data_IF_402480796813
#
_entry.id   IF_402480796813
#
_cell.length_a   1.000
_cell.length_b   1.000
_cell.length_c   1.000
_cell.angle_alpha   90.00
_cell.angle_beta   90.00
_cell.angle_gamma   90.00
#
_symmetry.space_group_name_H-M   'P 1'
#
loop_
_entity.id
_entity.type
_entity.pdbx_description
1 polymer ?
#
# COMPACT_ATOMS: atom_id res chain seq x y z
N UNK A 1 -42.62 -7.46 -6.19
CA UNK A 1 -41.08 -6.87 -5.85
C UNK A 1 -40.46 -8.34 -5.01
N UNK A 2 -40.86 -8.44 -4.11
CA UNK A 2 -40.23 -9.74 -3.03
C UNK A 2 -39.89 -10.90 -3.66
N UNK A 3 -41.02 -10.94 -4.40
CA UNK A 3 -41.27 -12.50 -5.07
C UNK A 3 -40.65 -12.45 -5.85
N UNK A 4 -40.30 -11.68 -6.68
CA UNK A 4 -39.30 -11.78 -8.33
C UNK A 4 -37.65 -12.16 -7.68
N UNK A 5 -37.25 -13.47 -8.48
CA UNK A 5 -36.29 -13.78 -8.36
C UNK A 5 -35.46 -13.17 -9.10
N UNK A 6 -34.02 -13.34 -8.41
CA UNK A 6 -32.66 -12.21 -8.96
C UNK A 6 -32.43 -12.93 -9.73
N UNK A 7 -32.02 -12.23 -11.16
CA UNK A 7 -31.74 -12.74 -12.51
C UNK A 7 -30.37 -12.92 -12.87
N UNK A 8 -29.44 -11.58 -12.29
CA UNK A 8 -28.04 -12.03 -12.42
C UNK A 8 -27.41 -10.85 -11.28
N UNK A 9 -26.14 -11.45 -11.45
CA UNK A 9 -24.98 -10.28 -11.21
C UNK A 9 -24.56 -9.46 -11.85
N UNK A 10 -24.13 -7.87 -11.32
CA UNK A 10 -23.42 -7.53 -12.29
C UNK A 10 -22.40 -6.55 -10.97
N UNK A 11 -20.96 -6.86 -11.19
CA UNK A 11 -20.16 -6.46 -10.76
C UNK A 11 -19.65 -4.91 -11.05
N UNK A 12 -19.23 -3.78 -10.62
CA UNK A 12 -19.01 -2.34 -11.32
C UNK A 12 -17.84 -2.05 -10.13
N UNK A 13 -16.41 -2.41 -10.82
CA UNK A 13 -15.30 -2.32 -10.19
C UNK A 13 -15.32 -0.15 -10.46
N UNK A 14 -15.07 0.51 -9.10
CA UNK A 14 -14.69 1.53 -8.89
C UNK A 14 -13.21 2.03 -9.26
N UNK A 15 -12.26 0.60 -9.42
CA UNK A 15 -10.99 0.89 -9.48
C UNK A 15 -10.34 -0.63 -10.11
N UNK A 16 -9.53 -0.39 -10.82
CA UNK A 16 -9.16 -1.45 -11.99
C UNK A 16 -7.60 -1.66 -11.13
N UNK A 17 -7.46 -2.17 -10.04
CA UNK A 17 -5.96 -2.27 -9.06
C UNK A 17 -5.86 -3.94 -9.75
N UNK A 18 -6.66 -4.39 -9.97
CA UNK A 18 -6.33 -5.83 -10.30
C UNK A 18 -6.10 -6.85 -9.18
N UNK A 19 -6.00 -6.74 -8.10
CA UNK A 19 -6.15 -7.41 -6.58
C UNK A 19 -7.14 -8.45 -6.52
N UNK A 20 -8.86 -8.32 -7.47
CA UNK A 20 -9.31 -8.92 -6.95
C UNK A 20 -9.79 -9.56 -8.41
N UNK A 21 -9.82 -10.52 -8.26
CA UNK A 21 -10.29 -11.62 -9.68
C UNK A 21 -11.75 -11.39 -9.88
N UNK A 22 -12.23 -10.47 -10.96
CA UNK A 22 -13.68 -10.28 -10.71
C UNK A 22 -14.74 -11.48 -11.32
N UNK A 23 -14.23 -12.61 -12.30
CA UNK A 23 -14.83 -13.40 -12.67
C UNK A 23 -15.12 -14.36 -11.37
N UNK A 24 -14.37 -14.34 -10.78
CA UNK A 24 -14.27 -15.22 -9.18
C UNK A 24 -14.95 -14.88 -8.58
N UNK A 25 -14.86 -13.71 -8.33
CA UNK A 25 -15.70 -12.72 -7.18
C UNK A 25 -17.46 -12.98 -7.85
N UNK A 26 -17.26 -12.73 -8.84
CA UNK A 26 -18.86 -13.15 -9.71
C UNK A 26 -19.57 -14.28 -9.70
N UNK A 27 -19.04 -15.13 -9.57
CA UNK A 27 -19.28 -16.99 -9.41
C UNK A 27 -19.79 -16.63 -8.18
N UNK A 28 -18.36 -16.78 -6.84
CA UNK A 28 -19.23 -16.68 -6.01
C UNK A 28 -20.74 -15.95 -5.23
N UNK A 29 -20.64 -14.82 -5.68
CA UNK A 29 -21.56 -13.86 -5.59
C UNK A 29 -22.65 -14.54 -6.36
N UNK A 30 -23.09 -14.96 -7.47
CA UNK A 30 -23.92 -15.54 -8.01
C UNK A 30 -25.01 -16.57 -7.36
N UNK A 31 -23.62 -17.35 -7.17
CA UNK A 31 -23.79 -18.84 -6.79
C UNK A 31 -24.78 -18.27 -5.10
N UNK A 32 -24.52 -17.56 -4.31
CA UNK A 32 -25.22 -16.78 -3.18
C UNK A 32 -26.88 -16.42 -3.32
N UNK A 33 -26.77 -15.60 -4.52
CA UNK A 33 -28.19 -14.95 -4.75
C UNK A 33 -29.10 -15.27 -6.03
N UNK A 34 -28.88 -15.73 -7.00
CA UNK A 34 -29.15 -16.15 -7.95
C UNK A 34 -30.55 -17.35 -8.11
N UNK A 35 -31.81 -16.94 -8.67
CA UNK A 35 -32.78 -17.71 -8.86
C UNK A 35 -33.38 -17.17 -7.19
N UNK A 36 -32.54 -16.75 -6.47
CA UNK A 36 -33.33 -16.99 -4.98
C UNK A 36 -34.17 -15.74 -5.17
N UNK A 37 -35.64 -16.01 -3.91
CA UNK A 37 -36.68 -14.43 -4.20
C UNK A 37 -35.74 -13.24 -3.63
N UNK A 38 -36.00 -12.19 -4.05
CA UNK A 38 -35.12 -10.57 -3.58
C UNK A 38 -35.68 -10.50 -2.29
N UNK A 39 -36.96 -10.77 -1.63
CA UNK A 39 -36.99 -10.94 -0.03
C UNK A 39 -36.91 -12.15 0.53
N UNK A 40 -35.46 -12.88 -0.04
CA UNK A 40 -34.97 -14.09 0.85
C UNK A 40 -33.29 -13.97 0.74
N UNK A 41 -33.23 -12.93 -0.43
CA UNK A 41 -31.42 -12.79 -0.45
C UNK A 41 -30.78 -12.36 0.75
N UNK A 42 -30.17 -13.07 1.04
CA UNK A 42 -28.81 -12.88 2.41
C UNK A 42 -28.51 -11.25 1.93
N UNK A 43 -28.43 -10.04 2.28
CA UNK A 43 -27.89 -9.32 1.26
C UNK A 43 -26.66 -8.89 2.61
N UNK A 44 -26.98 -9.15 3.73
CA UNK A 44 -25.77 -8.86 5.11
C UNK A 44 -24.55 -9.83 4.47
N UNK A 45 -25.28 -11.38 4.12
CA UNK A 45 -23.95 -11.92 3.98
C UNK A 45 -23.27 -12.01 2.63
N UNK A 46 -23.89 -11.22 1.75
CA UNK A 46 -23.22 -10.38 0.49
C UNK A 46 -22.19 -9.15 0.80
N UNK A 47 -22.72 -8.48 1.28
CA UNK A 47 -21.66 -7.37 2.18
C UNK A 47 -20.62 -7.77 3.00
N UNK A 48 -20.85 -9.12 3.97
CA UNK A 48 -19.84 -9.62 4.67
C UNK A 48 -19.02 -10.29 3.61
N UNK A 49 -18.81 -10.95 2.96
CA UNK A 49 -18.33 -11.47 2.00
C UNK A 49 -17.19 -10.52 1.22
N UNK A 50 -18.05 -9.39 0.73
CA UNK A 50 -17.30 -8.25 0.28
C UNK A 50 -15.83 -7.58 1.43
N UNK A 51 -16.54 -7.25 2.30
CA UNK A 51 -16.05 -6.42 3.31
C UNK A 51 -14.64 -7.75 3.98
N UNK A 52 -15.14 -9.06 4.15
CA UNK A 52 -13.81 -9.86 4.73
C UNK A 52 -12.97 -10.30 3.04
N UNK A 53 -12.96 -9.35 2.00
CA UNK A 53 -12.37 -9.24 1.15
C UNK A 53 -11.22 -8.64 1.38
N UNK A 54 -9.46 -8.77 1.85
CA UNK A 54 -8.47 -8.08 2.13
C UNK A 54 -8.15 -7.46 1.23
N UNK A 55 -8.67 -7.22 0.03
CA UNK A 55 -8.02 -6.68 -1.05
C UNK A 55 -9.12 -5.45 -1.08
N UNK A 56 -10.42 -5.42 -0.82
CA UNK A 56 -11.85 -4.34 -0.96
C UNK A 56 -12.00 -3.36 0.26
N UNK A 57 -11.64 -2.04 -0.21
CA UNK A 57 -11.62 -0.83 0.84
C UNK A 57 -12.60 -0.88 1.00
N UNK A 58 -14.10 -0.79 0.24
CA UNK A 58 -15.37 -0.07 0.59
C UNK A 58 -16.32 -1.36 -0.94
N UNK A 59 -17.29 -1.12 -0.39
CA UNK A 59 -18.08 -1.98 -1.38
C UNK A 59 -20.02 -1.14 -0.91
N UNK A 60 -20.55 -1.15 -1.99
CA UNK A 60 -22.19 -0.88 -1.60
C UNK A 60 -22.95 -2.06 -3.00
N UNK A 61 -23.88 -2.47 -2.47
CA UNK A 61 -24.89 -3.37 -3.34
C UNK A 61 -26.28 -3.07 -3.00
N UNK A 62 -26.98 -3.45 -3.94
CA UNK A 62 -28.54 -3.01 -4.37
C UNK A 62 -29.05 -4.00 -5.42
N UNK A 63 -30.28 -4.40 -4.96
CA UNK A 63 -31.56 -4.89 -6.16
C UNK A 63 -31.82 -4.07 -7.22
N UNK A 64 -31.94 -4.18 -7.95
CA UNK A 64 -33.02 -3.24 -8.98
C UNK A 64 -34.50 -3.30 -8.75
N UNK A 65 -35.03 -3.18 -9.78
CA UNK A 65 -36.70 -3.03 -9.68
C UNK A 65 -36.89 -4.64 -10.97
N UNK A 66 -36.11 -4.55 -11.79
CA UNK A 66 -35.85 -5.57 -12.81
C UNK A 66 -35.16 -6.99 -11.89
N UNK A 67 -34.79 -6.97 -10.78
CA UNK A 67 -34.06 -8.29 -10.30
C UNK A 67 -32.73 -8.55 -10.59
N UNK A 68 -31.82 -7.40 -10.77
CA UNK A 68 -30.45 -7.80 -11.07
C UNK A 68 -29.67 -7.35 -9.70
N UNK A 69 -28.92 -7.75 -9.47
CA UNK A 69 -27.99 -7.23 -7.91
C UNK A 69 -26.74 -6.75 -8.72
N UNK A 70 -26.60 -5.03 -8.69
CA UNK A 70 -25.58 -4.47 -8.93
C UNK A 70 -24.89 -4.76 -7.52
N UNK A 71 -23.22 -4.71 -7.34
CA UNK A 71 -22.46 -4.34 -6.48
C UNK A 71 -21.57 -3.99 -7.11
N UNK A 72 -21.36 -2.84 -6.54
CA UNK A 72 -20.12 -1.64 -6.83
C UNK A 72 -18.78 -1.93 -5.72
N UNK A 73 -17.51 -2.18 -6.17
CA UNK A 73 -16.53 -2.01 -5.06
C UNK A 73 -15.20 -1.83 -5.49
N UNK A 74 -14.45 -0.60 -4.24
CA UNK A 74 -13.51 0.03 -4.60
C UNK A 74 -12.08 -1.24 -4.24
N UNK A 75 -11.26 -0.96 -5.16
CA UNK A 75 -10.18 -1.61 -4.46
C UNK A 75 -9.39 -1.00 -3.60
N UNK A 76 -7.95 -1.27 -2.74
CA UNK A 76 -7.06 -0.12 -2.10
C UNK A 76 -6.08 -0.05 -3.23
N UNK A 77 -5.69 0.77 -2.87
CA UNK A 77 -4.50 1.26 -3.69
C UNK A 77 -3.18 1.42 -2.63
N UNK A 78 -2.44 0.26 -3.20
CA UNK A 78 -1.30 0.50 -2.55
C UNK A 78 0.11 1.46 -2.82
N UNK A 79 0.79 1.91 -1.59
CA UNK A 79 1.72 2.89 -1.94
C UNK A 79 2.86 2.47 -1.56
N UNK A 80 3.41 1.56 -1.42
CA UNK A 80 4.55 0.89 -0.42
C UNK A 80 4.35 -0.44 -0.07
N UNK A 81 5.05 -1.47 -1.23
CA UNK A 81 5.81 -2.88 -0.36
C UNK A 81 6.67 -3.30 0.87
N UNK A 82 6.55 -3.79 1.55
CA UNK A 82 7.15 -3.64 2.71
C UNK A 82 7.57 -5.80 2.82
N UNK A 83 9.26 -5.60 2.45
CA UNK A 83 9.49 -7.19 2.94
C UNK A 83 9.56 -6.81 4.09
N UNK A 84 8.96 -8.17 5.46
CA UNK A 84 9.70 -8.32 6.49
C UNK A 84 11.13 -9.38 6.68
N UNK A 85 11.67 -9.47 7.55
CA UNK A 85 12.42 -10.38 8.39
C UNK A 85 12.42 -11.80 7.58
N UNK A 86 11.19 -11.90 8.07
CA UNK A 86 11.14 -13.72 7.67
C UNK A 86 10.59 -13.93 6.03
N UNK A 87 10.86 -13.10 5.06
CA UNK A 87 10.46 -13.01 3.40
C UNK A 87 9.09 -12.87 3.23
N UNK A 88 8.20 -12.78 4.01
CA UNK A 88 6.95 -12.62 3.70
C UNK A 88 7.29 -10.87 3.52
N UNK A 89 5.55 -10.42 2.64
CA UNK A 89 5.20 -9.32 2.32
C UNK A 89 4.29 -8.53 2.34
N UNK A 90 3.74 -7.46 2.76
CA UNK A 90 2.59 -7.01 2.61
C UNK A 90 2.66 -5.19 1.83
N UNK A 91 1.53 -4.84 1.43
CA UNK A 91 1.26 -3.69 1.22
C UNK A 91 0.78 -2.23 2.09
N UNK A 92 0.90 -0.94 1.70
CA UNK A 92 0.61 -0.07 3.04
C UNK A 92 -0.02 0.59 1.28
N UNK A 93 -0.99 1.11 2.31
CA UNK A 93 -2.05 2.16 1.37
C UNK A 93 -1.29 3.72 2.22
N UNK A 94 -1.82 4.69 1.35
CA UNK A 94 -1.76 6.00 1.96
C UNK A 94 -2.26 6.76 3.29
N UNK A 95 -3.59 5.76 3.84
CA UNK A 95 -4.21 5.89 4.58
C UNK A 95 -3.55 5.54 6.24
N UNK A 96 -2.72 4.29 6.24
CA UNK A 96 -1.98 2.89 7.15
C UNK A 96 -2.61 2.04 7.07
N UNK A 97 -3.59 1.74 5.66
CA UNK A 97 -4.31 0.12 6.05
C UNK A 97 -3.04 -0.34 5.25
N UNK A 98 -3.04 -1.55 6.22
CA UNK A 98 -1.85 -2.62 5.96
C UNK A 98 -2.27 -3.68 4.99
N UNK A 99 -2.34 -4.49 4.00
CA UNK A 99 -2.90 -5.27 3.02
C UNK A 99 -2.01 -6.14 2.86
N UNK A 100 -2.63 -7.62 2.73
CA UNK A 100 -1.62 -8.97 2.06
C UNK A 100 -1.36 -9.11 0.97
N UNK A 101 -0.23 -9.46 1.04
CA UNK A 101 0.38 -9.79 -0.98
C UNK A 101 -0.30 -10.32 -1.43
N UNK A 102 -0.34 -10.30 -3.13
CA UNK A 102 -1.28 -11.20 -3.55
C UNK A 102 -0.30 -12.24 -4.63
N UNK A 103 -0.93 -12.98 -4.64
CA UNK A 103 -0.31 -13.61 -6.08
C UNK A 103 -0.96 -13.59 -7.22
N UNK A 104 -1.28 -13.07 -7.94
CA UNK A 104 -2.13 -12.60 -8.87
C UNK A 104 -1.50 -11.24 -9.28
N UNK A 105 -1.57 -10.23 -8.81
CA UNK A 105 -1.37 -8.61 -8.84
C UNK A 105 0.09 -8.51 -8.25
N UNK A 106 0.86 -7.90 -8.93
CA UNK A 106 1.70 -7.27 -8.15
C UNK A 106 1.94 -5.53 -8.77
N UNK A 107 1.58 -4.29 -8.00
CA UNK A 107 1.40 -2.85 -8.57
C UNK A 107 2.74 -2.75 -8.61
N UNK A 108 3.52 -1.82 -9.44
CA UNK A 108 4.86 -1.11 -9.35
C UNK A 108 4.57 0.25 -8.08
N UNK A 109 4.76 0.25 -6.85
CA UNK A 109 5.35 0.33 -5.73
C UNK A 109 6.40 0.92 -5.02
N UNK A 110 7.30 1.49 -4.26
CA UNK A 110 8.19 2.11 -3.47
C UNK A 110 8.46 0.77 -3.03
N UNK A 111 9.55 0.37 -2.64
CA UNK A 111 9.76 -0.75 -1.55
C UNK A 111 10.47 -0.46 -0.45
N UNK A 112 10.27 -1.25 0.36
CA UNK A 112 11.01 -1.36 1.69
C UNK A 112 11.15 -2.56 2.04
N UNK A 113 12.44 -2.70 3.18
CA UNK A 113 12.51 -4.10 3.36
C UNK A 113 13.42 -3.60 4.86
N UNK A 114 13.83 -4.83 4.90
CA UNK A 114 14.77 -4.82 6.44
C UNK A 114 14.08 -4.95 8.06
N UNK A 115 13.99 -4.53 8.93
CA UNK A 115 13.66 -4.56 10.49
C UNK A 115 12.12 -4.05 10.56
N UNK A 116 11.22 -5.14 9.36
CA UNK A 116 9.78 -4.72 10.02
C UNK A 116 9.22 -6.51 10.25
N UNK A 117 8.63 -6.24 11.31
CA UNK A 117 8.13 -7.36 12.17
C UNK A 117 6.85 -7.53 11.05
N UNK A 118 6.33 -8.55 10.67
CA UNK A 118 4.82 -8.54 9.59
C UNK A 118 4.51 -9.39 10.38
N UNK A 119 3.30 -9.05 10.51
CA UNK A 119 1.96 -10.24 11.58
C UNK A 119 1.62 -10.62 9.61
N UNK A 120 1.70 -12.34 9.89
CA UNK A 120 1.17 -13.12 9.13
C UNK A 120 0.01 -13.35 9.13
N UNK A 121 -0.69 -11.97 8.63
CA UNK A 121 -2.12 -11.74 8.76
C UNK A 121 -3.20 -12.13 7.17
N UNK A 122 -4.15 -12.90 6.82
CA UNK A 122 -4.55 -12.84 5.23
C UNK A 122 -5.61 -11.64 5.16
N UNK A 123 -5.87 -10.56 6.63
CA UNK A 123 -6.42 -9.67 6.49
C UNK A 123 -6.09 -8.92 6.36
N UNK A 124 -6.78 -7.27 5.99
CA UNK A 124 -6.55 -6.12 6.43
C UNK A 124 -6.40 -5.81 7.41
N UNK A 125 -5.63 -4.94 7.75
CA UNK A 125 -5.70 -4.27 9.50
C UNK A 125 -5.02 -2.53 8.75
N UNK A 126 -5.76 -1.85 10.24
CA UNK A 126 -5.02 -0.22 10.17
C UNK A 126 -4.00 -0.50 11.14
N UNK A 127 -2.80 0.51 10.93
CA UNK A 127 -1.64 0.73 11.64
C UNK A 127 -1.85 1.46 12.65
N UNK A 128 -1.63 1.00 14.18
CA UNK A 128 -1.95 1.51 15.32
C UNK A 128 -0.44 1.47 15.77
N UNK A 129 -0.35 3.08 16.19
CA UNK A 129 1.13 3.54 17.00
C UNK A 129 1.34 3.30 18.65
N UNK A 130 0.14 1.96 19.10
CA UNK A 130 0.17 1.74 20.42
C UNK A 130 0.74 -0.04 20.12
N UNK A 131 1.02 -0.53 18.96
CA UNK A 131 1.69 -1.51 18.50
C UNK A 131 2.68 -1.44 18.44
N UNK A 132 3.91 -2.40 18.89
CA UNK A 132 5.19 -2.24 18.76
C UNK A 132 6.02 -2.53 17.63
N UNK A 133 4.83 -3.22 16.91
CA UNK A 133 5.37 -3.64 15.80
C UNK A 133 4.74 -3.14 14.42
N UNK A 134 4.12 -2.45 14.68
CA UNK A 134 3.76 -0.89 13.68
C UNK A 134 4.51 -0.03 13.50
N UNK A 135 5.09 0.14 14.64
CA UNK A 135 6.22 1.52 14.93
C UNK A 135 7.22 1.13 13.68
N UNK A 136 7.89 1.01 13.21
CA UNK A 136 8.55 0.43 11.74
C UNK A 136 7.85 0.89 10.28
N UNK A 137 6.22 0.12 10.08
CA UNK A 137 5.45 0.75 9.22
C UNK A 137 5.06 1.99 9.67
N UNK A 138 4.83 2.36 10.54
CA UNK A 138 4.22 3.85 10.33
C UNK A 138 5.31 4.95 10.04
N UNK A 139 6.64 4.71 10.87
CA UNK A 139 8.27 5.63 10.01
C UNK A 139 8.12 5.04 8.47
N UNK A 140 8.24 3.64 8.38
CA UNK A 140 8.03 3.76 6.50
C UNK A 140 7.01 4.69 5.61
N UNK A 141 6.15 4.71 6.11
CA UNK A 141 5.09 5.42 5.42
C UNK A 141 5.22 7.06 5.71
N UNK A 142 5.69 7.11 6.93
CA UNK A 142 6.45 8.95 6.93
C UNK A 142 7.29 9.03 5.81
N UNK A 143 8.33 8.07 6.06
CA UNK A 143 8.97 8.46 4.74
C UNK A 143 8.56 8.10 3.03
N UNK A 144 8.05 7.19 3.01
CA UNK A 144 7.03 7.41 2.10
C UNK A 144 6.45 8.60 1.39
N UNK A 145 5.33 9.47 2.30
CA UNK A 145 4.89 10.48 2.55
C UNK A 145 5.77 11.99 1.87
N UNK A 146 7.00 11.67 3.03
CA UNK A 146 8.29 12.61 2.89
C UNK A 146 9.04 12.76 1.11
N UNK A 147 9.15 11.63 0.73
CA UNK A 147 9.53 11.08 -0.65
C UNK A 147 8.96 11.90 -1.63
N UNK A 148 7.55 11.25 -1.15
CA UNK A 148 6.52 11.46 -2.61
C UNK A 148 6.26 13.27 -2.79
N UNK A 149 6.25 13.84 -1.70
CA UNK A 149 6.15 14.96 -1.56
C UNK A 149 7.55 15.84 -1.96
N UNK A 150 8.63 15.38 -2.14
CA UNK A 150 9.73 16.16 -3.22
C UNK A 150 9.71 15.19 -4.69
N UNK A 151 9.05 15.94 -5.84
CA UNK A 151 9.60 15.39 -7.07
C UNK A 151 10.74 14.87 -7.66
N UNK A 152 11.70 15.85 -7.27
CA UNK A 152 13.49 14.94 -7.70
C UNK A 152 13.81 14.03 -6.67
N UNK A 153 13.24 13.60 -5.72
CA UNK A 153 13.76 12.42 -4.95
C UNK A 153 13.22 11.26 -4.84
N UNK A 154 11.75 11.60 -5.17
CA UNK A 154 10.51 10.49 -5.61
C UNK A 154 11.25 10.00 -7.10
N UNK A 155 11.66 10.48 -7.64
CA UNK A 155 11.92 10.29 -9.26
C UNK A 155 13.52 9.19 -8.72
N UNK A 156 14.03 9.53 -8.04
CA UNK A 156 15.47 9.26 -7.57
C UNK A 156 15.55 7.96 -6.75
N UNK A 157 14.79 7.86 -5.64
CA UNK A 157 14.22 6.60 -4.44
C UNK A 157 14.35 5.61 -5.15
N UNK A 158 14.76 4.38 -4.95
CA UNK A 158 14.78 3.11 -5.81
C UNK A 158 14.43 2.11 -4.80
N UNK A 159 15.06 2.01 -3.33
CA UNK A 159 14.56 1.58 -2.25
C UNK A 159 13.89 2.32 -0.44
N UNK A 160 13.36 1.95 0.35
CA UNK A 160 13.79 2.37 1.17
C UNK A 160 14.42 0.85 2.36
N UNK A 161 15.41 0.87 3.26
CA UNK A 161 15.97 0.05 4.23
C UNK A 161 15.73 0.33 5.46
N UNK A 162 15.31 -0.40 6.44
CA UNK A 162 15.49 -0.48 8.37
C UNK A 162 16.04 -1.18 8.68
N UNK A 163 17.21 -0.37 9.38
CA UNK A 163 18.46 -0.91 9.51
C UNK A 163 17.66 -2.27 11.21
N UNK A 164 18.85 -3.12 11.43
CA UNK A 164 18.78 -3.39 12.36
C UNK A 164 18.53 -2.23 13.64
N UNK A 165 18.83 -1.26 13.82
CA UNK A 165 18.84 -0.13 15.11
C UNK A 165 17.62 1.01 14.60
N UNK A 166 16.28 0.35 13.95
CA UNK A 166 15.20 0.75 13.59
C UNK A 166 15.63 2.31 12.78
N UNK A 167 16.60 2.64 12.03
CA UNK A 167 17.06 3.52 11.81
C UNK A 167 16.46 3.48 9.72
N UNK A 168 16.68 4.64 9.13
CA UNK A 168 16.35 4.13 7.85
C UNK A 168 17.41 4.68 6.87
N UNK A 169 17.26 3.94 5.83
CA UNK A 169 18.58 4.33 4.61
C UNK A 169 17.62 4.78 3.41
N UNK A 170 18.55 5.19 2.06
CA UNK A 170 17.61 5.09 1.07
C UNK A 170 18.67 4.53 -0.39
N UNK A 171 18.31 3.91 -0.91
CA UNK A 171 19.10 3.86 -2.31
C UNK A 171 18.67 4.74 -2.99
N UNK A 172 19.60 5.35 -3.36
CA UNK A 172 18.61 6.73 -4.50
C UNK A 172 19.84 6.72 -5.84
N UNK A 173 19.15 6.49 -7.03
CA UNK A 173 19.80 6.47 -8.46
C UNK A 173 20.98 7.60 -8.76
N UNK A 174 21.86 7.16 -8.97
CA UNK A 174 22.89 8.64 -9.38
C UNK A 174 23.92 8.54 -7.56
N UNK A 175 23.38 7.69 -6.93
CA UNK A 175 24.35 7.33 -5.76
C UNK A 175 24.49 6.07 -5.33
N UNK A 176 26.39 6.03 -5.70
CA UNK A 176 26.29 4.53 -5.10
C UNK A 176 26.50 4.41 -3.49
N UNK A 177 26.88 5.61 -3.05
CA UNK A 177 26.60 5.66 -1.37
C UNK A 177 25.33 5.10 -0.90
N UNK A 178 25.58 4.33 0.65
CA UNK A 178 24.25 4.76 1.34
C UNK A 178 23.69 5.63 1.68
N UNK A 179 22.61 6.25 1.60
CA UNK A 179 22.22 7.14 2.14
C UNK A 179 21.48 7.15 3.06
N UNK A 180 22.10 7.73 4.83
CA UNK A 180 21.51 7.13 6.02
C UNK A 180 20.47 8.56 6.31
N UNK A 181 19.50 7.89 6.59
CA UNK A 181 18.17 9.68 6.51
C UNK A 181 18.00 9.49 8.52
N UNK A 182 18.12 8.06 8.92
CA UNK A 182 17.55 7.78 10.61
C UNK A 182 16.62 7.88 10.48
N UNK A 183 15.98 8.57 11.58
CA UNK A 183 14.93 8.99 12.03
C UNK A 183 13.59 9.94 10.87
N UNK A 184 12.59 10.03 11.48
CA UNK A 184 11.55 10.55 10.39
C UNK A 184 11.32 12.08 11.23
N UNK A 185 12.12 12.68 11.81
CA UNK A 185 12.77 13.75 12.30
C UNK A 185 12.95 14.79 11.17
N UNK A 186 12.15 15.84 11.06
CA UNK A 186 12.53 16.68 9.83
C UNK A 186 13.26 16.27 8.56
N UNK A 187 12.18 15.02 8.21
CA UNK A 187 12.10 14.37 7.25
C UNK A 187 12.77 14.97 5.53
N UNK A 188 11.79 16.02 5.45
CA UNK A 188 11.68 17.36 4.64
C UNK A 188 12.56 17.80 4.47
N UNK A 189 13.65 18.45 5.34
CA UNK A 189 15.04 18.94 5.23
C UNK A 189 15.67 18.16 4.94
N UNK A 190 15.75 16.70 5.67
CA UNK A 190 16.76 16.10 5.22
C UNK A 190 16.98 15.70 3.73
N UNK A 191 15.93 15.36 3.16
CA UNK A 191 15.65 15.33 1.43
C UNK A 191 16.08 15.89 0.79
N UNK A 192 15.26 17.58 1.83
CA UNK A 192 15.90 18.94 0.67
C UNK A 192 17.97 18.93 0.37
N UNK A 193 18.04 18.50 1.91
CA UNK A 193 19.60 18.54 1.98
C UNK A 193 20.34 17.57 0.90
N UNK A 194 20.07 16.39 0.71
CA UNK A 194 20.11 15.13 -0.08
C UNK A 194 19.89 16.07 -1.39
N UNK A 195 18.93 16.48 -1.52
CA UNK A 195 18.22 17.30 -3.63
C UNK A 195 19.46 18.35 -3.60
N UNK A 196 20.08 18.50 -2.80
CA UNK A 196 20.81 19.81 -3.09
C UNK A 196 22.23 19.67 -3.28
N UNK A 197 22.60 18.31 -2.49
CA UNK A 197 23.69 17.72 -2.93
C UNK A 197 23.86 16.70 -4.45
N UNK A 198 22.59 16.19 -4.46
CA UNK A 198 22.90 15.85 -5.83
C UNK A 198 22.20 16.74 -6.92
N UNK A 199 21.85 17.79 -6.98
CA UNK A 199 22.17 18.51 -7.94
C UNK A 199 23.39 19.63 -8.12
N UNK A 200 23.94 19.63 -6.60
CA UNK A 200 25.58 20.19 -7.28
C UNK A 200 26.35 18.97 -7.84
N UNK A 201 26.22 18.07 -7.23
CA UNK A 201 27.28 17.11 -7.99
C UNK A 201 26.66 16.81 -9.39
N UNK A 202 25.56 17.11 -9.76
CA UNK A 202 25.18 16.82 -11.09
C UNK A 202 25.80 18.36 -11.85
N UNK A 203 25.88 19.23 -11.42
CA UNK A 203 26.10 20.38 -12.39
C UNK A 203 27.81 20.75 -12.35
N UNK A 204 28.17 19.74 -10.75
CA UNK A 204 29.86 19.99 -11.25
C UNK A 204 30.46 18.80 -11.67
N UNK A 205 30.04 17.71 -12.57
CA UNK A 205 30.27 16.78 -12.99
C UNK A 205 31.16 15.91 -11.71
N UNK A 206 30.84 16.21 -10.62
CA UNK A 206 31.79 15.26 -9.85
C UNK A 206 31.90 13.94 -10.22
N UNK A 207 33.07 13.17 -10.19
CA UNK A 207 32.92 11.86 -10.24
C UNK A 207 33.81 11.09 -8.68
N UNK A 208 33.89 11.92 -7.41
CA UNK A 208 34.15 11.18 -6.14
C UNK A 208 32.87 10.45 -5.68
N UNK A 209 33.52 9.17 -5.19
CA UNK A 209 32.60 7.88 -4.58
C UNK A 209 32.51 8.84 -3.11
N UNK A 210 31.42 8.60 -2.48
CA UNK A 210 31.59 8.09 -1.25
C UNK A 210 31.29 6.69 -0.41
N UNK A 211 31.40 5.77 0.26
CA UNK A 211 30.74 5.07 1.42
C UNK A 211 29.44 5.37 1.66
N UNK A 212 29.15 6.23 2.09
CA UNK A 212 27.63 6.73 3.02
C UNK A 212 27.48 8.31 3.26
N UNK A 213 26.47 8.56 2.83
CA UNK A 213 25.97 9.62 3.42
C UNK A 213 25.05 10.00 4.25
N UNK A 214 25.76 10.66 5.14
CA UNK A 214 24.61 10.79 6.54
C UNK A 214 24.08 11.92 6.62
N UNK A 215 22.83 12.13 6.81
CA UNK A 215 21.66 13.34 6.75
C UNK A 215 21.08 13.31 8.14
N UNK A 216 21.61 12.39 9.33
CA UNK A 216 21.02 12.38 10.35
C UNK A 216 21.27 13.76 11.08
N UNK A 217 22.14 14.14 10.73
CA UNK A 217 22.71 15.59 11.78
C UNK A 217 22.74 16.28 10.82
N UNK A 218 21.97 17.74 11.34
CA UNK A 218 22.00 19.38 10.63
C UNK A 218 23.33 19.35 10.89
N UNK A 219 24.08 20.43 9.52
CA UNK A 219 26.04 20.86 9.91
C UNK A 219 26.03 21.64 11.06
N UNK A 220 26.18 21.34 12.76
CA UNK A 220 26.44 22.64 12.76
C UNK A 220 27.35 23.55 12.25
N UNK A 221 27.54 24.51 11.77
CA UNK A 221 28.18 25.49 11.23
C UNK A 221 28.78 26.37 12.57
#
# INVERSE_FOLDING_TARGET
YLEKPIQSVTLIPESDSGFVKQSVLHDEIAAMCVNKKVGTANMLEIQQKLSNNPWIESNTSYIDLDGHLNVSFKEYEPQLRIFGKDGHSVYLTNEGTVIPSSSIYTPYVLIASGNFDLQNDSTAYQLNDSIPQDINLIKALQWFKAIHSNSFIKNCTGQLYCNSKNEFELTVRGIEAKVIVGDTCDAADKLKRLETFMKQRINNQETKTFKSINLKFKNRS
#
